data_IF_870004550743
#
_entry.id   IF_870004550743
#
_cell.length_a   1.000
_cell.length_b   1.000
_cell.length_c   1.000
_cell.angle_alpha   90.00
_cell.angle_beta   90.00
_cell.angle_gamma   90.00
#
_symmetry.space_group_name_H-M   'P 1'
#
loop_
_entity.id
_entity.type
_entity.pdbx_description
1 polymer ?
#
# COMPACT_ATOMS: atom_id res chain seq x y z
N UNK A 1 -4.28 3.91 -5.91
CA UNK A 1 -5.07 5.02 -5.61
C UNK A 1 -6.46 4.29 -6.93
N UNK A 2 -7.51 3.67 -6.72
CA UNK A 2 -8.34 3.59 -7.60
C UNK A 2 -9.43 2.72 -6.93
N UNK A 3 -10.11 1.79 -7.69
CA UNK A 3 -11.14 1.30 -8.00
C UNK A 3 -10.86 -0.16 -7.83
N UNK A 4 -10.07 -0.87 -7.17
CA UNK A 4 -9.10 -2.15 -6.80
C UNK A 4 -9.67 -2.84 -7.88
N UNK A 5 -9.10 -3.24 -9.19
CA UNK A 5 -9.72 -4.01 -10.34
C UNK A 5 -9.46 -5.06 -9.99
N UNK A 6 -8.94 -5.74 -8.71
CA UNK A 6 -8.85 -7.41 -8.06
C UNK A 6 -10.19 -7.47 -7.69
N UNK A 7 -10.90 -6.98 -7.14
CA UNK A 7 -11.88 -7.41 -6.26
C UNK A 7 -12.67 -6.16 -6.76
N UNK A 8 -13.98 -6.87 -7.24
CA UNK A 8 -15.65 -6.14 -7.57
C UNK A 8 -16.49 -5.16 -7.03
N UNK A 9 -16.30 -4.00 -7.31
CA UNK A 9 -17.70 -2.62 -6.52
C UNK A 9 -16.90 -1.92 -5.47
N UNK A 10 -15.36 -1.87 -5.94
CA UNK A 10 -14.64 -0.72 -4.78
C UNK A 10 -14.85 0.55 -5.56
N UNK A 11 -15.19 1.55 -4.81
CA UNK A 11 -15.23 3.07 -5.48
C UNK A 11 -13.78 3.16 -5.42
N UNK A 12 -13.08 4.69 -5.76
CA UNK A 12 -12.42 5.13 -6.36
C UNK A 12 -11.35 5.24 -4.19
N UNK A 13 -10.71 4.27 -3.95
CA UNK A 13 -10.28 4.81 -2.40
C UNK A 13 -8.34 5.42 -2.14
N UNK A 14 -7.59 5.39 -1.55
CA UNK A 14 -6.33 5.70 -1.14
C UNK A 14 -6.07 4.50 0.41
N UNK A 15 -5.55 3.73 -0.15
CA UNK A 15 -5.36 2.63 1.17
C UNK A 15 -3.76 2.95 1.75
N UNK A 16 -3.06 3.14 1.88
CA UNK A 16 -2.06 3.52 2.70
C UNK A 16 -1.61 2.40 3.41
N UNK A 17 -0.09 1.37 3.08
CA UNK A 17 0.33 0.53 4.35
C UNK A 17 2.01 1.10 4.70
N UNK A 18 1.61 1.11 6.17
CA UNK A 18 3.22 1.71 6.60
C UNK A 18 4.24 0.82 6.81
N UNK A 19 5.41 0.60 6.15
CA UNK A 19 6.18 0.15 5.88
C UNK A 19 7.11 0.20 7.20
N UNK A 20 8.48 -0.57 7.15
CA UNK A 20 9.52 -0.81 8.55
C UNK A 20 8.93 -0.75 9.80
N UNK A 21 7.52 -1.52 10.10
CA UNK A 21 6.88 -1.09 11.21
C UNK A 21 7.45 -2.03 12.59
N UNK A 22 7.88 -2.34 13.24
CA UNK A 22 8.60 -3.14 14.51
C UNK A 22 7.23 -4.38 14.81
N UNK A 23 8.05 -5.38 15.32
CA UNK A 23 7.06 -6.34 15.95
C UNK A 23 6.32 -5.61 16.59
N UNK A 24 5.13 -5.35 16.89
CA UNK A 24 4.32 -4.77 18.15
C UNK A 24 2.73 -5.22 18.02
N UNK A 25 2.07 -5.05 18.99
CA UNK A 25 0.58 -5.20 18.85
C UNK A 25 -0.60 -4.50 18.35
N UNK A 26 -1.07 -4.93 17.47
CA UNK A 26 -2.09 -4.29 16.50
C UNK A 26 -2.52 -3.03 17.01
N UNK A 27 -2.85 -2.95 18.05
CA UNK A 27 -3.43 -2.16 19.03
C UNK A 27 -2.39 -0.72 19.36
N UNK A 28 -0.87 -1.24 19.26
CA UNK A 28 -0.13 -0.03 19.53
C UNK A 28 0.30 0.90 18.39
N UNK A 29 -0.46 0.54 16.75
CA UNK A 29 -0.58 1.40 15.72
C UNK A 29 -2.09 1.21 15.37
N UNK A 30 -3.03 2.02 16.26
CA UNK A 30 -4.16 2.18 15.59
C UNK A 30 -4.39 3.84 14.86
N UNK A 31 -4.68 3.81 13.84
CA UNK A 31 -5.24 5.01 12.93
C UNK A 31 -6.70 4.93 12.93
N UNK A 32 -7.74 4.45 13.34
CA UNK A 32 -9.33 4.73 13.31
C UNK A 32 -9.66 5.78 13.73
N UNK A 33 -10.37 6.90 12.97
CA UNK A 33 -10.69 7.75 13.32
C UNK A 33 -9.56 9.02 14.02
N UNK A 34 -8.44 8.31 13.29
CA UNK A 34 -7.41 9.84 13.23
C UNK A 34 -6.90 10.00 11.76
N UNK A 35 -7.07 11.62 12.04
CA UNK A 35 -6.60 12.33 10.64
C UNK A 35 -5.35 12.13 10.55
N UNK A 36 -4.93 11.48 9.22
CA UNK A 36 -3.40 11.72 8.87
C UNK A 36 -3.41 12.28 7.49
N UNK A 37 -2.19 12.81 7.07
CA UNK A 37 -1.44 13.43 5.83
C UNK A 37 -1.02 11.92 5.12
N UNK A 38 -1.36 12.15 3.57
CA UNK A 38 -0.25 10.87 2.53
C UNK A 38 -0.20 11.98 1.56
N UNK A 39 0.97 11.95 1.46
CA UNK A 39 2.10 12.78 0.41
C UNK A 39 2.58 11.50 -0.58
N UNK A 40 2.05 11.38 -1.81
CA UNK A 40 2.65 10.92 -3.06
C UNK A 40 4.03 11.62 -3.12
N UNK A 41 5.06 11.52 -3.45
CA UNK A 41 6.35 11.38 -3.58
C UNK A 41 6.76 10.86 -4.81
N UNK A 42 6.25 9.61 -5.56
CA UNK A 42 6.49 8.61 -6.73
C UNK A 42 5.97 8.15 -6.74
N UNK A 43 5.48 8.37 -8.24
CA UNK A 43 4.62 6.88 -8.70
C UNK A 43 5.30 5.77 -9.89
N UNK A 44 4.86 4.17 -8.97
CA UNK A 44 5.50 3.12 -9.05
C UNK A 44 5.13 2.65 -10.04
N UNK A 45 3.28 2.75 -10.54
CA UNK A 45 2.99 1.38 -11.48
C UNK A 45 1.96 1.99 -11.73
N UNK A 46 1.03 1.56 -12.60
CA UNK A 46 -0.34 1.28 -12.64
C UNK A 46 -1.06 0.04 -11.65
N UNK A 47 -2.91 0.43 -11.93
CA UNK A 47 -3.09 -0.87 -11.24
C UNK A 47 -3.11 -1.93 -12.25
N UNK A 48 -3.00 -3.02 -11.64
CA UNK A 48 -3.19 -4.46 -12.31
C UNK A 48 -4.54 -5.46 -11.39
N UNK A 49 -5.09 -6.00 -12.42
CA UNK A 49 -5.68 -7.15 -12.23
C UNK A 49 -5.17 -8.26 -11.78
N UNK A 50 -4.88 -9.58 -10.85
CA UNK A 50 -4.46 -10.26 -10.78
C UNK A 50 -5.04 -11.61 -11.00
N UNK A 51 -4.57 -12.48 -11.16
CA UNK A 51 -5.09 -14.16 -11.24
C UNK A 51 -4.86 -14.48 -9.50
N UNK A 52 -6.10 -14.38 -8.90
CA UNK A 52 -5.73 -14.59 -7.49
C UNK A 52 -4.68 -13.65 -6.62
N UNK A 53 -5.01 -13.76 -5.12
CA UNK A 53 -4.32 -13.10 -4.27
C UNK A 53 -3.15 -13.44 -3.86
N UNK A 54 -2.27 -14.61 -4.54
CA UNK A 54 -0.62 -14.81 -4.50
C UNK A 54 -0.18 -13.88 -5.18
N UNK A 55 -0.55 -13.41 -6.45
CA UNK A 55 -0.13 -12.83 -7.42
C UNK A 55 -0.02 -11.58 -7.09
N UNK A 56 -1.00 -11.07 -6.23
CA UNK A 56 -1.04 -9.61 -5.73
C UNK A 56 0.07 -9.51 -4.69
N UNK A 57 0.02 -10.61 -3.75
CA UNK A 57 1.09 -10.24 -2.99
C UNK A 57 2.58 -10.05 -2.97
N UNK A 58 2.95 -11.31 -4.38
CA UNK A 58 4.35 -11.11 -4.48
C UNK A 58 4.80 -10.00 -5.30
N UNK A 59 3.12 -9.37 -5.92
CA UNK A 59 3.58 -8.00 -6.58
C UNK A 59 3.94 -7.00 -5.55
N UNK A 60 2.77 -6.77 -3.95
CA UNK A 60 2.92 -5.79 -3.53
C UNK A 60 4.50 -5.93 -2.49
N UNK A 61 5.05 -7.34 -2.32
CA UNK A 61 6.33 -7.25 -1.60
C UNK A 61 7.26 -6.64 -2.94
N UNK A 62 7.12 -6.49 -4.34
CA UNK A 62 8.32 -5.67 -4.43
C UNK A 62 7.91 -4.13 -4.78
N UNK A 63 6.70 -3.91 -4.51
CA UNK A 63 6.03 -2.70 -4.81
C UNK A 63 6.86 -1.66 -3.46
N UNK A 64 7.01 -3.00 -2.06
CA UNK A 64 7.46 -2.31 -0.97
C UNK A 64 8.93 -1.81 -0.83
N UNK A 65 9.23 -3.07 -1.79
CA UNK A 65 11.15 -2.87 -1.60
C UNK A 65 11.26 -1.66 -2.73
N UNK A 66 10.61 -1.40 -3.58
CA UNK A 66 11.10 -0.37 -4.75
C UNK A 66 10.71 1.03 -3.85
N UNK A 67 9.69 1.29 -3.16
CA UNK A 67 9.36 2.20 -2.68
C UNK A 67 10.45 2.55 -1.52
N UNK A 68 10.75 1.81 -0.88
CA UNK A 68 11.71 1.88 0.31
C UNK A 68 13.10 2.09 -0.43
N UNK A 69 13.83 2.18 -1.52
CA UNK A 69 14.77 2.20 -2.02
C UNK A 69 14.21 3.86 -2.60
N UNK A 70 13.46 4.11 -3.21
CA UNK A 70 13.19 5.52 -3.89
C UNK A 70 12.97 6.68 -2.58
N UNK A 71 12.81 6.10 -1.50
CA UNK A 71 13.01 7.39 -0.13
C UNK A 71 14.30 7.22 0.94
N UNK A 72 14.93 6.31 0.46
CA UNK A 72 16.71 6.53 0.67
C UNK A 72 17.45 6.78 0.18
N UNK A 73 17.35 7.06 -1.51
CA UNK A 73 17.81 7.63 -2.29
C UNK A 73 17.93 9.47 -2.27
N UNK A 74 17.51 9.69 -1.18
CA UNK A 74 17.09 11.05 -1.00
C UNK A 74 17.67 11.99 -0.65
#
# INVERSE_FOLDING_TARGET
MGSNPTFDGVSRQVEAHVIDRPEEAVEDFNLYGQTVVVEFTARLRGMVAYRGPEALVEQMRLDVVQAHHLLLDK
#
